data_IF_816866346876
#
_entry.id   IF_816866346876
#
_cell.length_a   1.000
_cell.length_b   1.000
_cell.length_c   1.000
_cell.angle_alpha   90.00
_cell.angle_beta   90.00
_cell.angle_gamma   90.00
#
_symmetry.space_group_name_H-M   'P 1'
#
loop_
_entity.id
_entity.type
_entity.pdbx_description
1 polymer ?
#
# COMPACT_ATOMS: atom_id res chain seq x y z
N UNK A 1 -7.90 -18.23 -0.79
CA UNK A 1 -7.33 -17.61 -1.88
C UNK A 1 -7.09 -18.47 -2.84
N UNK A 2 -7.02 -20.05 -3.13
CA UNK A 2 -7.28 -20.41 -3.99
C UNK A 2 -7.98 -20.30 -5.68
N UNK A 3 -8.90 -20.27 -4.69
CA UNK A 3 -10.99 -20.45 -5.28
C UNK A 3 -10.48 -18.41 -5.74
N UNK A 4 -10.18 -17.61 -5.48
CA UNK A 4 -9.85 -15.83 -5.98
C UNK A 4 -9.06 -15.82 -6.74
N UNK A 5 -7.96 -16.59 -6.60
CA UNK A 5 -6.41 -16.68 -7.62
C UNK A 5 -7.34 -16.81 -9.19
N UNK A 6 -8.18 -18.47 -9.05
CA UNK A 6 -8.92 -19.10 -10.12
C UNK A 6 -9.74 -17.84 -10.82
N UNK A 7 -10.60 -17.59 -9.99
CA UNK A 7 -11.46 -16.68 -10.55
C UNK A 7 -10.91 -15.46 -11.38
N UNK A 8 -9.52 -15.00 -10.40
CA UNK A 8 -9.19 -13.61 -11.14
C UNK A 8 -8.24 -14.12 -12.64
N UNK A 9 -8.21 -15.60 -12.58
CA UNK A 9 -7.40 -16.20 -13.78
C UNK A 9 -8.46 -16.32 -15.15
N UNK A 10 -9.71 -16.84 -14.57
CA UNK A 10 -11.09 -17.06 -15.96
C UNK A 10 -11.24 -15.71 -16.12
N UNK A 11 -11.26 -14.48 -15.51
CA UNK A 11 -11.41 -13.45 -15.78
C UNK A 11 -9.98 -12.68 -16.71
N UNK A 12 -9.06 -13.29 -16.79
CA UNK A 12 -7.59 -13.08 -17.78
C UNK A 12 -7.29 -11.64 -16.73
N UNK A 13 -7.35 -11.59 -15.66
CA UNK A 13 -6.69 -10.90 -14.32
C UNK A 13 -6.04 -11.24 -14.00
N UNK A 14 -4.77 -10.46 -13.80
CA UNK A 14 -3.25 -11.07 -13.25
C UNK A 14 -3.41 -10.56 -11.68
N UNK A 15 -2.95 -11.74 -10.85
CA UNK A 15 -3.64 -11.84 -9.33
C UNK A 15 -1.92 -10.90 -8.77
N UNK A 16 -1.84 -9.60 -8.48
CA UNK A 16 -1.27 -8.88 -7.62
C UNK A 16 -1.18 -9.15 -6.31
N UNK A 17 -1.41 -9.83 -5.73
CA UNK A 17 -1.60 -10.46 -3.99
C UNK A 17 -0.37 -10.38 -3.30
N UNK A 18 -0.28 -10.20 -2.26
CA UNK A 18 0.91 -9.76 -1.47
C UNK A 18 1.01 -11.44 -1.18
N UNK A 19 2.49 -11.86 -1.43
CA UNK A 19 3.44 -13.19 -0.76
C UNK A 19 3.52 -13.15 0.83
N UNK A 20 3.31 -14.06 1.49
CA UNK A 20 3.88 -13.71 3.01
C UNK A 20 4.58 -14.87 2.91
N UNK A 21 6.20 -14.39 3.39
CA UNK A 21 7.10 -15.32 3.86
C UNK A 21 6.30 -16.05 5.00
N UNK A 22 7.32 -17.96 4.60
CA UNK A 22 7.02 -18.56 5.77
C UNK A 22 5.66 -19.01 5.55
N UNK A 23 4.83 -18.49 4.77
CA UNK A 23 3.04 -18.65 4.79
C UNK A 23 2.85 -19.18 3.27
N UNK A 24 2.23 -20.60 3.08
CA UNK A 24 1.82 -21.27 1.71
C UNK A 24 0.38 -20.14 1.65
N UNK A 25 0.58 -19.89 0.29
CA UNK A 25 -0.68 -19.00 -0.33
C UNK A 25 -0.72 -18.99 -1.49
N UNK A 26 -2.15 -20.30 -1.10
CA UNK A 26 -2.52 -21.05 -2.04
C UNK A 26 -3.10 -20.58 -3.36
N UNK A 27 -2.49 -21.07 -4.81
CA UNK A 27 -3.07 -20.56 -5.94
C UNK A 27 -2.01 -19.25 -6.29
N UNK A 28 -1.58 -18.95 -5.43
CA UNK A 28 -0.41 -18.28 -5.90
C UNK A 28 1.19 -18.58 -6.14
N UNK A 29 1.33 -19.14 -7.60
CA UNK A 29 2.47 -20.03 -7.81
C UNK A 29 3.59 -19.11 -8.26
N UNK A 30 4.35 -19.70 -8.87
CA UNK A 30 5.67 -19.26 -9.74
C UNK A 30 5.50 -18.52 -10.65
N UNK A 31 4.17 -18.93 -11.65
CA UNK A 31 3.70 -18.47 -12.49
C UNK A 31 3.40 -16.71 -12.59
N UNK A 32 2.98 -16.18 -11.59
CA UNK A 32 2.72 -14.98 -11.14
C UNK A 32 3.70 -14.10 -10.18
N UNK A 33 4.60 -14.89 -9.63
CA UNK A 33 5.34 -14.37 -8.61
C UNK A 33 6.82 -14.34 -9.85
N UNK A 34 7.06 -14.59 -10.41
CA UNK A 34 8.23 -14.51 -11.17
C UNK A 34 8.08 -13.02 -12.49
N UNK A 35 6.89 -12.65 -13.10
CA UNK A 35 6.47 -11.87 -13.67
C UNK A 35 6.98 -10.13 -13.02
N UNK A 36 7.57 -9.16 -14.01
CA UNK A 36 8.32 -8.22 -13.56
C UNK A 36 7.22 -7.36 -12.88
N UNK A 37 5.70 -7.29 -13.72
CA UNK A 37 4.62 -6.52 -13.06
C UNK A 37 4.32 -6.72 -11.73
N UNK A 38 4.88 -7.97 -11.20
CA UNK A 38 4.30 -8.50 -9.98
C UNK A 38 5.66 -7.83 -9.07
N UNK A 39 6.42 -8.23 -9.40
CA UNK A 39 7.51 -7.67 -8.40
C UNK A 39 7.63 -5.98 -8.47
N UNK A 40 7.26 -5.38 -9.54
CA UNK A 40 6.69 -3.86 -9.22
C UNK A 40 5.48 -3.91 -8.37
N UNK A 41 4.54 -4.15 -8.34
CA UNK A 41 3.23 -4.07 -7.52
C UNK A 41 3.43 -4.65 -6.39
N UNK A 42 4.30 -5.32 -5.75
CA UNK A 42 4.63 -5.46 -4.58
C UNK A 42 5.60 -4.56 -3.94
N UNK A 43 6.66 -3.92 -4.78
CA UNK A 43 7.21 -2.35 -4.09
C UNK A 43 6.39 -1.44 -3.78
N UNK A 44 5.26 -1.05 -4.88
CA UNK A 44 4.64 0.04 -4.87
C UNK A 44 3.35 -0.34 -3.43
N UNK A 45 3.18 -1.30 -3.53
CA UNK A 45 2.27 -1.79 -2.21
C UNK A 45 2.55 -1.24 -0.97
N UNK A 46 3.63 -1.69 -1.18
CA UNK A 46 4.56 -1.09 0.40
C UNK A 46 4.55 0.08 0.90
N UNK A 47 5.30 1.22 -0.37
CA UNK A 47 4.69 2.41 -0.21
C UNK A 47 3.67 2.90 0.23
N UNK A 48 2.92 2.24 -0.27
CA UNK A 48 0.83 3.04 0.22
C UNK A 48 0.85 2.52 1.47
N UNK A 49 1.40 1.50 1.58
CA UNK A 49 0.84 0.80 3.47
C UNK A 49 1.73 1.47 4.38
N UNK A 50 3.15 2.17 3.81
CA UNK A 50 4.04 3.05 4.72
C UNK A 50 2.96 4.27 4.99
N UNK A 51 2.46 4.60 4.22
CA UNK A 51 1.42 6.09 4.16
C UNK A 51 0.40 5.82 5.53
N UNK A 52 -0.37 4.86 5.11
CA UNK A 52 -1.13 4.11 5.68
C UNK A 52 -1.10 3.99 7.15
N UNK A 53 0.12 3.40 7.50
CA UNK A 53 0.85 3.46 8.57
C UNK A 53 1.20 4.37 9.38
N UNK A 54 2.00 5.41 8.62
CA UNK A 54 2.29 6.66 9.40
C UNK A 54 1.02 7.35 9.76
N UNK A 55 -0.16 7.66 8.66
CA UNK A 55 -1.41 8.23 9.46
C UNK A 55 -2.10 7.56 10.44
N UNK A 56 -1.97 6.60 10.56
CA UNK A 56 -2.20 5.64 12.03
C UNK A 56 -1.57 5.92 13.40
N UNK A 57 -0.32 6.05 13.07
CA UNK A 57 0.77 5.97 14.31
C UNK A 57 1.03 7.58 14.78
N UNK A 58 1.47 8.78 13.84
CA UNK A 58 1.40 9.47 14.09
C UNK A 58 0.71 10.55 13.79
N UNK A 59 -0.23 10.35 12.11
CA UNK A 59 -0.95 11.28 12.47
C UNK A 59 -2.01 11.39 12.98
N UNK A 60 -2.55 10.28 13.92
CA UNK A 60 -3.60 10.09 14.88
C UNK A 60 -4.60 9.34 14.61
N UNK A 61 -4.95 8.96 13.00
CA UNK A 61 -5.59 8.24 12.60
C UNK A 61 -6.27 6.52 13.33
N UNK A 62 -5.58 6.25 14.26
CA UNK A 62 -5.28 4.73 14.91
C UNK A 62 -7.12 4.88 16.02
N UNK A 63 -7.05 6.32 16.57
CA UNK A 63 -7.79 6.39 17.42
C UNK A 63 -8.06 7.83 17.38
N UNK A 64 -9.25 8.25 16.10
CA UNK A 64 -9.39 9.66 15.60
C UNK A 64 -10.38 9.75 16.90
N UNK A 65 -9.93 11.54 17.48
CA UNK A 65 -10.64 12.28 18.23
C UNK A 65 -12.04 12.76 17.67
N UNK A 66 -12.23 12.41 16.20
CA UNK A 66 -13.32 12.96 15.44
C UNK A 66 -14.40 12.01 15.40
N UNK A 67 -15.61 12.62 15.93
CA UNK A 67 -16.53 11.89 15.38
C UNK A 67 -17.50 12.14 14.05
N UNK A 68 -17.70 11.10 12.97
CA UNK A 68 -17.98 11.29 11.54
C UNK A 68 -17.85 11.02 10.85
N UNK A 69 -17.87 10.92 9.68
CA UNK A 69 -17.25 10.81 8.36
C UNK A 69 -16.83 12.31 7.65
N UNK A 70 -17.41 13.46 7.57
CA UNK A 70 -16.98 14.19 7.37
C UNK A 70 -15.66 15.11 8.07
N UNK A 71 -15.85 15.07 9.52
CA UNK A 71 -14.75 15.66 9.69
C UNK A 71 -13.21 14.88 10.31
N UNK A 72 -13.69 13.05 10.08
CA UNK A 72 -12.66 12.12 10.18
C UNK A 72 -11.99 12.39 8.50
N UNK A 73 -12.79 12.25 7.86
CA UNK A 73 -12.29 12.31 6.33
C UNK A 73 -11.46 14.21 5.76
N UNK A 74 -11.57 15.38 6.74
CA UNK A 74 -10.87 16.12 7.06
C UNK A 74 -9.77 15.74 7.25
N UNK A 75 -10.00 15.53 8.80
CA UNK A 75 -8.49 15.24 9.41
C UNK A 75 -7.69 14.48 8.80
N UNK A 76 -8.20 13.43 7.77
CA UNK A 76 -7.31 12.73 7.23
C UNK A 76 -6.57 12.91 5.69
N UNK A 77 -7.12 14.22 5.13
CA UNK A 77 -6.63 14.47 4.19
C UNK A 77 -5.67 16.06 3.97
N UNK A 78 -6.01 16.52 5.32
CA UNK A 78 -4.76 17.20 6.58
C UNK A 78 -3.78 16.63 6.57
N UNK A 79 -4.08 15.24 7.17
CA UNK A 79 -2.60 14.32 7.84
C UNK A 79 -2.06 13.71 6.10
N UNK A 80 -2.70 13.11 5.18
CA UNK A 80 -2.43 13.14 4.00
C UNK A 80 -1.60 13.93 3.61
N UNK A 81 -2.12 15.62 3.06
CA UNK A 81 -1.02 16.57 2.65
C UNK A 81 0.23 16.77 3.14
N UNK A 82 0.00 16.85 4.63
CA UNK A 82 1.66 16.71 5.18
C UNK A 82 2.36 15.85 5.58
N UNK A 83 1.84 15.09 5.15
CA UNK A 83 2.77 13.22 4.74
C UNK A 83 3.52 13.47 2.96
N UNK A 84 2.84 13.98 2.31
CA UNK A 84 3.11 14.31 0.90
C UNK A 84 4.61 15.20 0.76
N UNK A 85 4.08 16.79 2.03
CA UNK A 85 5.36 17.99 1.99
C UNK A 85 6.20 17.00 2.37
N UNK A 86 6.27 15.79 3.79
CA UNK A 86 7.51 15.34 4.25
C UNK A 86 8.28 14.42 3.23
N UNK A 87 7.39 14.12 1.95
CA UNK A 87 8.28 13.27 0.93
C UNK A 87 8.59 13.54 -0.30
N UNK A 88 8.35 15.60 -0.46
CA UNK A 88 8.65 15.67 -1.48
C UNK A 88 10.14 16.62 -0.47
N UNK A 89 9.90 16.92 0.84
CA UNK A 89 11.38 17.16 1.25
C UNK A 89 12.60 16.77 1.23
N UNK A 90 12.13 15.46 1.27
CA UNK A 90 12.90 14.02 1.90
C UNK A 90 13.30 13.76 0.36
N UNK A 91 12.89 13.68 -1.12
CA UNK A 91 13.07 13.87 -2.39
C UNK A 91 13.94 14.85 -3.02
N UNK A 92 13.33 15.73 -2.35
CA UNK A 92 14.29 16.95 -2.65
C UNK A 92 15.89 16.76 -2.32
N UNK A 93 15.92 16.68 -0.85
CA UNK A 93 16.98 16.33 -0.19
C UNK A 93 18.18 15.51 -1.29
N UNK A 94 17.74 14.11 -0.84
CA UNK A 94 17.99 13.29 -2.13
C UNK A 94 18.48 13.48 -3.28
N UNK A 95 18.08 14.84 -4.12
CA UNK A 95 18.69 14.89 -5.20
C UNK A 95 19.80 16.77 -5.28
N UNK A 96 19.90 16.62 -3.78
CA UNK A 96 21.18 17.78 -2.94
C UNK A 96 22.46 17.08 -3.27
N UNK A 97 22.38 15.57 -2.95
CA UNK A 97 23.52 14.76 -2.30
C UNK A 97 23.92 14.18 -3.58
N UNK A 98 23.59 14.26 -5.29
CA UNK A 98 23.72 13.51 -6.24
C UNK A 98 24.73 14.87 -7.00
#
# INVERSE_FOLDING_TARGET
MKDFVTHLREHQIRPHIARIENRNTPGLDGRTTRTEGYRISQRKRKRVEEIFGWLKTVGGLRKTRFIGQAKTQMAAFISGAAYNLLRIAKLSDSGVAA
#
